data_IF_577497826725
#
_entry.id   IF_577497826725
#
_cell.length_a   1.000
_cell.length_b   1.000
_cell.length_c   1.000
_cell.angle_alpha   90.00
_cell.angle_beta   90.00
_cell.angle_gamma   90.00
#
_symmetry.space_group_name_H-M   'P 1'
#
loop_
_entity.id
_entity.type
_entity.pdbx_description
1 polymer ?
#
# COMPACT_ATOMS: atom_id res chain seq x y z
N UNK A 1 -27.10 -7.44 -12.37
CA UNK A 1 -27.31 -6.47 -11.37
C UNK A 1 -27.41 -5.06 -12.18
N UNK A 2 -28.10 -3.74 -11.92
CA UNK A 2 -28.41 -2.41 -12.35
C UNK A 2 -26.73 -1.67 -11.65
N UNK A 3 -26.48 -0.74 -12.52
CA UNK A 3 -25.11 0.33 -11.89
C UNK A 3 -25.92 0.41 -10.55
N UNK A 4 -26.87 1.13 -9.84
CA UNK A 4 -27.43 1.36 -8.60
C UNK A 4 -26.97 0.14 -7.42
N UNK A 5 -27.26 -1.61 -8.00
CA UNK A 5 -27.31 -2.42 -7.44
C UNK A 5 -25.78 -2.43 -6.75
N UNK A 6 -24.62 -2.35 -7.96
CA UNK A 6 -23.38 -2.46 -7.33
C UNK A 6 -22.95 -1.26 -6.83
N UNK A 7 -23.46 -0.05 -6.98
CA UNK A 7 -22.81 1.25 -6.05
C UNK A 7 -23.52 1.10 -4.44
N UNK A 8 -25.09 0.36 -4.67
CA UNK A 8 -25.28 -0.03 -2.99
C UNK A 8 -24.66 -1.09 -2.44
N UNK A 9 -24.03 -2.07 -3.18
CA UNK A 9 -22.82 -2.45 -2.21
C UNK A 9 -21.62 -2.07 -1.81
N UNK A 10 -21.32 -1.13 -2.97
CA UNK A 10 -20.60 -0.81 -2.43
C UNK A 10 -20.05 0.45 -1.30
N UNK A 11 -21.70 1.09 -1.48
CA UNK A 11 -21.90 1.93 -0.34
C UNK A 11 -22.35 1.35 1.19
N UNK A 12 -22.58 -0.11 1.29
CA UNK A 12 -22.71 -0.96 2.72
C UNK A 12 -21.53 -1.23 3.07
N UNK A 13 -20.56 -1.68 1.62
CA UNK A 13 -19.12 -2.13 2.34
C UNK A 13 -18.40 -0.82 3.24
N UNK A 14 -18.34 0.46 2.38
CA UNK A 14 -18.26 1.61 2.62
C UNK A 14 -18.60 2.15 4.27
N UNK A 15 -19.73 1.68 4.50
CA UNK A 15 -20.86 2.27 5.68
C UNK A 15 -20.34 1.40 6.72
N UNK A 16 -20.35 0.22 6.49
CA UNK A 16 -19.93 -1.23 7.23
C UNK A 16 -18.10 -1.14 7.69
N UNK A 17 -17.83 -0.31 6.77
CA UNK A 17 -16.00 -0.37 7.52
C UNK A 17 -15.91 1.37 8.16
N UNK A 18 -16.77 2.24 8.05
CA UNK A 18 -17.29 3.15 8.67
C UNK A 18 -18.04 3.35 10.19
N UNK A 19 -18.60 2.23 10.37
CA UNK A 19 -19.02 1.71 11.47
C UNK A 19 -17.91 1.25 12.22
N UNK A 20 -17.33 0.02 11.65
CA UNK A 20 -16.20 -0.60 12.11
C UNK A 20 -15.10 0.45 12.64
N UNK A 21 -14.80 1.51 12.02
CA UNK A 21 -13.64 2.68 12.36
C UNK A 21 -14.08 3.15 13.38
N UNK A 22 -15.45 4.00 13.38
CA UNK A 22 -16.33 4.57 14.84
C UNK A 22 -16.40 3.41 16.18
N UNK A 23 -16.65 2.46 15.84
CA UNK A 23 -16.22 1.34 17.27
C UNK A 23 -14.94 1.46 17.32
N UNK A 24 -13.81 0.97 16.67
CA UNK A 24 -12.56 1.21 17.05
C UNK A 24 -12.16 2.24 18.29
N UNK A 25 -12.63 3.40 17.02
CA UNK A 25 -12.15 4.76 17.79
C UNK A 25 -13.19 5.23 19.37
N UNK A 26 -14.15 4.66 19.26
CA UNK A 26 -15.25 5.45 20.56
C UNK A 26 -15.30 4.21 21.61
N UNK A 27 -14.93 3.09 21.22
CA UNK A 27 -15.38 2.04 22.11
C UNK A 27 -13.81 0.75 22.39
N UNK A 28 -13.09 0.76 21.40
CA UNK A 28 -12.15 0.34 21.38
C UNK A 28 -10.69 1.02 22.30
N UNK A 29 -10.20 1.58 21.55
CA UNK A 29 -9.22 3.22 21.70
C UNK A 29 -9.12 3.18 23.18
N UNK A 30 -10.43 3.83 23.60
CA UNK A 30 -10.47 4.50 24.97
C UNK A 30 -10.67 3.65 26.36
N UNK A 31 -11.31 2.10 25.62
CA UNK A 31 -10.59 0.79 26.65
C UNK A 31 -9.54 0.43 27.03
N UNK A 32 -8.66 1.12 26.01
CA UNK A 32 -6.67 -0.03 26.16
C UNK A 32 -5.96 1.42 26.25
N UNK A 33 -6.12 2.81 26.26
CA UNK A 33 -5.92 4.13 26.37
C UNK A 33 -6.20 5.54 26.51
N UNK A 34 -5.84 6.20 27.05
CA UNK A 34 -6.32 7.24 27.42
C UNK A 34 -6.30 8.48 26.46
N UNK A 35 -7.57 8.81 25.90
CA UNK A 35 -7.48 10.18 25.07
C UNK A 35 -6.78 11.44 25.43
N UNK A 36 -6.72 11.16 27.02
CA UNK A 36 -6.08 12.87 27.37
C UNK A 36 -4.37 12.44 27.18
N UNK A 37 -4.32 11.18 27.94
CA UNK A 37 -2.88 11.43 27.31
C UNK A 37 -2.44 11.27 26.31
N UNK A 38 -3.09 10.98 25.71
CA UNK A 38 -2.50 10.93 23.73
C UNK A 38 -2.54 12.11 23.88
N UNK A 39 -3.18 12.99 23.58
CA UNK A 39 -3.57 14.61 23.37
C UNK A 39 -2.34 14.92 23.86
N UNK A 40 -1.95 14.76 25.90
CA UNK A 40 -0.65 15.69 25.93
C UNK A 40 0.37 14.80 25.24
N UNK A 41 0.45 14.04 25.29
CA UNK A 41 1.80 13.21 24.75
C UNK A 41 2.18 14.16 23.13
N UNK A 42 1.18 14.33 22.39
CA UNK A 42 0.92 14.61 21.37
C UNK A 42 1.49 16.46 21.41
N UNK A 43 0.61 17.18 22.23
CA UNK A 43 0.64 18.55 22.20
C UNK A 43 2.30 18.64 23.31
N UNK A 44 3.13 18.21 23.75
CA UNK A 44 4.60 17.93 23.98
C UNK A 44 5.39 17.96 23.21
N UNK A 45 4.98 17.71 21.89
CA UNK A 45 6.24 17.40 20.73
C UNK A 45 6.60 19.02 20.67
N UNK A 46 7.89 19.24 20.45
CA UNK A 46 8.29 20.56 19.39
C UNK A 46 7.86 20.66 18.55
N UNK A 47 7.99 22.09 17.95
CA UNK A 47 7.88 22.50 16.22
C UNK A 47 9.25 21.46 15.67
N UNK A 48 10.00 21.07 15.75
CA UNK A 48 11.27 20.61 15.37
C UNK A 48 11.09 19.01 15.29
N UNK A 49 10.20 18.12 15.68
CA UNK A 49 9.66 17.04 15.82
C UNK A 49 8.66 17.02 14.66
N UNK A 50 8.05 18.31 14.85
CA UNK A 50 6.70 18.00 13.62
C UNK A 50 7.14 18.33 12.11
N UNK A 51 8.00 19.00 11.96
CA UNK A 51 9.04 19.55 10.76
C UNK A 51 10.23 18.32 10.61
N UNK A 52 10.42 17.43 11.48
CA UNK A 52 11.16 15.96 11.06
C UNK A 52 10.49 15.26 10.76
N UNK A 53 8.81 14.91 11.09
CA UNK A 53 7.82 14.24 10.94
C UNK A 53 7.63 14.74 9.33
N UNK A 54 7.26 15.84 9.41
CA UNK A 54 6.70 16.67 7.65
C UNK A 54 7.79 16.20 7.14
N UNK A 55 8.98 16.20 7.29
CA UNK A 55 10.06 16.11 5.96
C UNK A 55 10.28 14.68 5.92
N UNK A 56 10.05 14.24 6.73
CA UNK A 56 10.39 12.69 6.46
C UNK A 56 8.64 11.63 6.05
N UNK A 57 7.84 12.32 6.17
CA UNK A 57 6.55 12.24 5.42
C UNK A 57 6.83 12.41 3.70
N UNK A 58 7.21 13.71 3.92
CA UNK A 58 7.46 14.68 1.79
C UNK A 58 8.46 13.12 1.54
N UNK A 59 9.46 12.94 2.04
CA UNK A 59 10.60 11.88 1.84
C UNK A 59 10.08 10.91 1.39
N UNK A 60 9.14 10.42 2.07
CA UNK A 60 8.35 8.95 1.70
C UNK A 60 7.44 9.36 0.34
N UNK A 61 6.64 10.14 0.32
CA UNK A 61 6.33 10.53 -0.99
C UNK A 61 7.01 10.83 -2.21
N UNK A 62 8.16 11.48 -1.96
CA UNK A 62 9.26 11.15 -3.24
C UNK A 62 9.64 9.84 -3.28
N UNK A 63 10.13 9.36 -3.02
CA UNK A 63 10.72 7.86 -2.76
C UNK A 63 9.91 7.12 -3.24
N UNK A 64 8.46 7.22 -3.51
CA UNK A 64 7.42 6.51 -3.60
C UNK A 64 6.86 6.65 -5.29
N UNK A 65 6.99 8.12 -5.42
CA UNK A 65 7.16 8.87 -6.57
C UNK A 65 8.26 8.33 -7.71
N UNK A 66 9.35 8.12 -7.20
CA UNK A 66 10.37 7.92 -7.75
C UNK A 66 10.48 6.11 -7.75
N UNK A 67 9.86 5.93 -7.20
CA UNK A 67 9.37 4.27 -7.56
C UNK A 67 8.64 3.93 -9.00
N UNK A 68 7.50 5.31 -8.60
CA UNK A 68 6.57 4.82 -10.00
C UNK A 68 6.91 5.49 -11.21
N UNK A 69 8.26 6.20 -11.02
CA UNK A 69 9.27 7.13 -12.28
C UNK A 69 9.48 5.84 -13.03
N UNK A 70 10.29 4.99 -12.13
CA UNK A 70 10.96 3.28 -12.61
C UNK A 70 10.54 2.50 -13.54
N UNK A 71 8.99 2.36 -13.02
CA UNK A 71 8.40 1.86 -13.64
C UNK A 71 7.78 2.36 -15.40
N UNK A 72 7.94 3.24 -15.69
CA UNK A 72 7.49 3.75 -16.67
C UNK A 72 9.07 4.69 -17.46
N UNK A 73 9.10 4.14 -18.72
CA UNK A 73 10.40 4.91 -19.24
C UNK A 73 9.86 6.32 -19.80
N UNK A 74 10.53 7.21 -19.34
CA UNK A 74 10.56 8.56 -20.20
C UNK A 74 9.26 9.35 -19.26
N UNK A 75 8.80 9.02 -18.20
CA UNK A 75 8.40 9.42 -17.31
C UNK A 75 9.16 10.30 -16.38
N UNK A 76 8.91 11.45 -15.85
CA UNK A 76 9.43 12.52 -15.05
C UNK A 76 9.04 11.91 -13.71
N UNK A 77 10.15 12.40 -12.23
CA UNK A 77 9.67 11.91 -11.07
C UNK A 77 8.86 12.73 -10.57
N UNK A 78 8.37 14.39 -11.07
CA UNK A 78 7.05 15.14 -10.79
C UNK A 78 5.95 14.19 -11.22
N UNK A 79 5.81 13.81 -12.62
CA UNK A 79 4.31 12.84 -12.67
C UNK A 79 4.15 11.60 -12.33
N UNK A 80 5.06 11.00 -11.67
CA UNK A 80 5.61 9.53 -10.85
C UNK A 80 5.23 10.13 -9.83
N UNK A 81 5.51 11.01 -8.96
CA UNK A 81 4.80 11.65 -7.64
C UNK A 81 3.28 11.97 -7.72
N UNK A 82 2.95 12.90 -8.75
CA UNK A 82 1.42 13.19 -8.76
C UNK A 82 0.91 12.30 -9.27
N UNK A 83 1.27 10.83 -10.10
CA UNK A 83 0.28 9.62 -10.44
C UNK A 83 0.31 8.83 -8.81
N UNK A 84 1.15 9.34 -8.06
CA UNK A 84 1.38 8.25 -6.95
C UNK A 84 0.49 9.00 -6.01
N UNK A 85 0.93 10.05 -5.60
CA UNK A 85 -0.30 11.05 -4.95
C UNK A 85 -1.98 10.78 -5.21
N UNK A 86 -2.20 10.88 -6.23
CA UNK A 86 -3.43 10.36 -6.80
C UNK A 86 -3.94 9.51 -6.10
N UNK A 87 -3.60 8.05 -6.39
CA UNK A 87 -4.02 6.89 -6.56
C UNK A 87 -3.34 6.50 -5.08
N UNK A 88 -3.04 6.52 -3.82
CA UNK A 88 -3.06 6.93 -2.63
C UNK A 88 -4.01 7.96 -2.22
N UNK A 89 -4.82 9.22 -2.79
CA UNK A 89 -5.88 9.79 -2.61
C UNK A 89 -7.16 8.88 -3.24
N UNK A 90 -6.92 8.13 -3.99
CA UNK A 90 -8.27 7.32 -4.78
C UNK A 90 -8.50 6.05 -3.93
N UNK A 91 -7.48 5.81 -3.82
CA UNK A 91 -7.53 4.13 -2.41
C UNK A 91 -7.85 4.30 -1.13
N UNK A 92 -7.85 5.63 -0.63
CA UNK A 92 -8.62 6.01 0.85
C UNK A 92 -9.97 6.19 0.36
N UNK A 93 -10.34 6.69 -0.65
CA UNK A 93 -12.04 7.15 -0.77
C UNK A 93 -12.53 6.12 -1.67
N UNK A 94 -11.94 5.19 -2.51
CA UNK A 94 -13.01 4.51 -3.85
C UNK A 94 -12.47 3.13 -3.28
N UNK A 95 -13.45 2.20 -3.90
CA UNK A 95 -13.23 1.22 -4.24
C UNK A 95 -11.84 0.73 -4.96
N UNK A 96 -11.13 -0.39 -4.88
CA UNK A 96 -10.34 -0.97 -5.07
C UNK A 96 -10.65 -1.09 -6.53
N UNK A 97 -9.21 -0.85 -7.51
CA UNK A 97 -9.21 -0.38 -8.79
C UNK A 97 -9.42 0.52 -9.64
N UNK A 98 -10.00 1.67 -9.10
CA UNK A 98 -10.48 2.97 -9.64
C UNK A 98 -8.83 3.64 -10.05
N UNK A 99 -7.61 3.31 -8.44
CA UNK A 99 -6.68 3.88 -8.60
C UNK A 99 -5.54 3.53 -10.39
N UNK A 100 -6.24 2.49 -10.46
CA UNK A 100 -5.44 1.78 -11.76
C UNK A 100 -6.33 2.46 -12.50
N UNK A 101 -7.32 2.67 -12.98
CA UNK A 101 -7.90 3.55 -14.33
C UNK A 101 -7.54 4.83 -14.17
N UNK A 102 -7.53 5.64 -13.00
CA UNK A 102 -6.82 6.47 -13.05
C UNK A 102 -5.42 7.03 -13.41
N UNK A 103 -4.41 6.25 -12.90
CA UNK A 103 -2.96 6.16 -13.19
C UNK A 103 -2.82 5.92 -14.84
N UNK A 104 -3.69 4.67 -15.72
CA UNK A 104 -3.24 4.61 -16.57
C UNK A 104 -4.36 5.15 -17.71
N UNK A 105 -5.54 6.61 -17.33
CA UNK A 105 -5.70 7.45 -17.94
C UNK A 105 -4.48 8.68 -17.80
N UNK A 106 -4.35 8.80 -16.66
CA UNK A 106 -3.10 9.55 -16.37
C UNK A 106 -2.11 9.66 -17.37
N UNK A 107 -1.06 8.24 -17.63
CA UNK A 107 -0.35 7.93 -18.52
C UNK A 107 -0.79 8.24 -19.84
N UNK A 108 -1.80 7.55 -20.92
CA UNK A 108 -2.14 8.22 -21.57
C UNK A 108 -2.28 9.81 -22.22
N UNK A 109 -2.59 10.48 -21.09
CA UNK A 109 -3.20 12.21 -21.14
C UNK A 109 -1.70 12.44 -21.23
N UNK A 110 -0.44 11.99 -20.88
CA UNK A 110 0.93 12.32 -20.73
C UNK A 110 1.61 12.00 -22.31
N UNK A 111 0.80 11.67 -23.15
CA UNK A 111 1.28 10.86 -24.67
C UNK A 111 1.98 9.53 -24.50
N UNK A 112 1.65 8.64 -23.19
CA UNK A 112 2.26 7.38 -23.19
C UNK A 112 1.29 6.33 -23.84
N UNK A 113 2.01 5.40 -24.56
CA UNK A 113 1.00 4.39 -25.73
C UNK A 113 0.27 3.29 -24.26
N UNK A 114 -0.54 2.83 -24.72
CA UNK A 114 -1.75 2.03 -23.86
C UNK A 114 -0.66 0.81 -23.41
N UNK A 115 -0.03 0.03 -24.87
CA UNK A 115 0.66 -0.67 -23.97
C UNK A 115 1.87 -0.30 -23.22
N UNK A 116 2.50 0.58 -22.88
CA UNK A 116 4.07 0.78 -22.47
C UNK A 116 2.88 1.55 -20.49
N UNK A 117 1.71 1.43 -20.52
CA UNK A 117 1.05 2.50 -19.20
C UNK A 117 0.75 1.14 -18.74
N UNK A 118 0.04 0.03 -19.71
CA UNK A 118 -0.43 -1.34 -19.20
C UNK A 118 0.78 -2.14 -18.32
N UNK A 119 1.98 -2.05 -19.21
CA UNK A 119 3.36 -2.75 -18.62
C UNK A 119 3.45 -2.27 -16.92
N UNK A 120 3.68 -1.04 -17.08
CA UNK A 120 4.19 -0.16 -16.05
C UNK A 120 2.97 -0.54 -15.02
N UNK A 121 1.89 -0.62 -15.10
CA UNK A 121 0.80 -0.70 -13.94
C UNK A 121 1.15 -2.23 -13.57
N UNK A 122 1.83 -2.94 -14.30
CA UNK A 122 1.84 -4.27 -13.95
C UNK A 122 2.85 -4.86 -13.39
N UNK A 123 4.16 -3.88 -13.73
CA UNK A 123 5.36 -4.04 -13.33
C UNK A 123 5.21 -3.45 -11.65
N UNK A 124 4.81 -2.03 -11.74
CA UNK A 124 4.23 -2.07 -10.17
C UNK A 124 3.37 -2.74 -9.25
N UNK A 125 2.41 -3.77 -9.68
CA UNK A 125 2.10 -4.61 -9.19
C UNK A 125 2.51 -5.31 -8.35
N UNK A 126 3.53 -6.19 -9.70
CA UNK A 126 4.27 -7.59 -9.50
C UNK A 126 5.50 -7.03 -8.47
N UNK A 127 5.73 -6.19 -8.22
CA UNK A 127 7.08 -5.54 -7.78
C UNK A 127 6.22 -5.22 -5.93
N UNK A 128 4.99 -4.34 -6.09
CA UNK A 128 4.07 -4.20 -4.36
C UNK A 128 3.80 -5.31 -4.16
N UNK A 129 3.77 -6.63 -4.94
CA UNK A 129 3.40 -7.84 -3.84
C UNK A 129 4.59 -8.39 -3.73
N UNK A 130 6.25 -8.15 -4.12
CA UNK A 130 7.35 -8.80 -3.95
C UNK A 130 7.98 -7.90 -2.48
N UNK A 131 7.78 -6.80 -2.66
CA UNK A 131 8.06 -5.62 -1.30
C UNK A 131 6.73 -5.81 -0.21
N UNK A 132 5.86 -6.09 -0.14
CA UNK A 132 4.93 -6.54 0.77
C UNK A 132 5.87 -8.16 1.45
N UNK A 133 5.69 -9.02 0.80
CA UNK A 133 6.18 -10.33 1.20
C UNK A 133 7.11 -10.37 1.55
N UNK A 134 7.75 -9.78 1.47
CA UNK A 134 9.46 -9.42 2.00
C UNK A 134 9.79 -9.15 2.88
N UNK A 135 8.76 -7.75 3.50
CA UNK A 135 8.43 -7.29 5.09
C UNK A 135 8.66 -7.69 5.93
N UNK A 136 7.89 -9.13 6.37
CA UNK A 136 8.11 -9.91 7.65
C UNK A 136 9.02 -10.88 7.82
N UNK A 137 9.58 -11.26 6.51
CA UNK A 137 10.89 -11.55 6.38
C UNK A 137 11.96 -11.06 7.01
N UNK A 138 12.10 -9.31 6.32
CA UNK A 138 12.90 -8.65 6.95
C UNK A 138 12.23 -8.05 8.64
N UNK A 139 11.28 -7.98 8.85
CA UNK A 139 11.30 -7.89 10.16
C UNK A 139 11.49 -9.31 11.74
N UNK A 140 11.38 -9.81 10.95
CA UNK A 140 11.21 -11.51 11.76
C UNK A 140 12.87 -11.56 12.11
N UNK A 141 13.41 -11.28 10.57
CA UNK A 141 15.06 -11.73 10.89
C UNK A 141 15.63 -10.49 11.42
N UNK A 142 15.26 -9.29 11.37
CA UNK A 142 15.50 -8.01 12.61
C UNK A 142 15.66 -8.71 13.77
N UNK A 143 14.29 -8.92 14.06
CA UNK A 143 14.06 -9.38 15.68
C UNK A 143 15.32 -10.63 16.28
N UNK A 144 15.35 -11.63 15.61
CA UNK A 144 15.80 -12.45 15.01
C UNK A 144 17.35 -12.54 15.63
N UNK A 145 17.97 -11.25 14.49
CA UNK A 145 19.32 -11.23 14.55
C UNK A 145 19.82 -10.37 16.34
N UNK A 146 18.89 -9.77 16.27
CA UNK A 146 18.84 -9.06 17.62
C UNK A 146 18.97 -8.93 18.86
N UNK A 147 18.35 -10.73 19.12
CA UNK A 147 18.37 -11.73 19.83
C UNK A 147 17.21 -11.51 20.67
N UNK A 148 15.93 -10.53 20.25
CA UNK A 148 14.59 -10.35 20.85
C UNK A 148 13.40 -10.88 20.80
N UNK A 149 13.89 -12.59 19.83
CA UNK A 149 12.96 -13.24 19.28
C UNK A 149 12.32 -14.37 20.47
N UNK A 150 11.28 -15.02 20.08
CA UNK A 150 11.11 -15.94 20.82
C UNK A 150 11.18 -16.99 20.54
N UNK A 151 11.61 -18.38 20.97
CA UNK A 151 11.50 -19.36 20.70
C UNK A 151 11.04 -20.17 19.56
N UNK A 152 9.65 -19.19 18.99
CA UNK A 152 9.37 -19.36 17.73
C UNK A 152 9.69 -18.76 16.35
N UNK A 153 10.44 -17.96 16.67
CA UNK A 153 10.73 -16.64 15.81
C UNK A 153 11.90 -17.67 14.77
N UNK A 154 12.51 -17.94 14.92
CA UNK A 154 13.57 -19.18 13.93
C UNK A 154 12.47 -20.41 12.71
N UNK A 155 11.45 -20.25 13.46
CA UNK A 155 10.60 -21.18 12.47
C UNK A 155 9.54 -20.52 12.29
N UNK A 156 8.98 -19.71 12.43
CA UNK A 156 8.21 -18.41 12.02
C UNK A 156 8.90 -18.06 10.50
N UNK A 157 10.66 -17.59 10.84
CA UNK A 157 11.20 -17.18 9.75
C UNK A 157 11.43 -17.85 8.71
N UNK A 158 11.13 -19.21 9.10
CA UNK A 158 12.06 -20.49 7.66
C UNK A 158 10.38 -20.95 7.29
N UNK A 159 8.97 -20.95 8.36
CA UNK A 159 7.90 -20.94 7.34
C UNK A 159 7.63 -19.96 6.84
N UNK A 160 7.75 -18.65 6.89
CA UNK A 160 7.94 -17.06 5.86
C UNK A 160 8.79 -17.37 4.77
N UNK A 161 9.75 -17.75 4.85
CA UNK A 161 10.65 -17.78 3.89
C UNK A 161 10.42 -19.03 2.94
N UNK A 162 9.34 -19.91 3.35
CA UNK A 162 9.25 -21.09 2.10
C UNK A 162 7.73 -20.53 1.55
N UNK A 163 6.61 -19.46 2.10
CA UNK A 163 5.95 -18.70 1.37
C UNK A 163 6.08 -18.42 1.12
N UNK A 164 6.86 -17.14 1.29
CA UNK A 164 7.78 -16.25 0.25
C UNK A 164 7.80 -16.67 -1.09
N UNK A 165 8.95 -18.24 -1.36
CA UNK A 165 9.51 -18.04 -2.36
C UNK A 165 8.18 -19.19 -3.23
N UNK A 166 7.21 -19.63 -2.73
CA UNK A 166 6.11 -20.61 -3.33
C UNK A 166 5.06 -19.39 -3.40
N UNK A 167 5.15 -18.37 -3.04
CA UNK A 167 4.16 -17.00 -3.53
C UNK A 167 4.88 -15.93 -4.31
N UNK A 168 6.20 -16.07 -4.41
CA UNK A 168 7.06 -15.70 -5.77
C UNK A 168 7.38 -16.15 -6.93
N UNK A 169 7.49 -17.86 -6.87
CA UNK A 169 7.00 -18.46 -7.94
C UNK A 169 5.95 -18.90 -8.68
N UNK A 170 4.56 -18.31 -8.69
CA UNK A 170 4.00 -18.35 -9.48
C UNK A 170 3.59 -16.80 -10.22
N UNK A 171 3.82 -16.01 -9.52
CA UNK A 171 4.24 -14.62 -10.93
C UNK A 171 5.75 -14.83 -11.87
N UNK A 172 6.98 -15.41 -11.51
CA UNK A 172 7.95 -15.94 -12.09
C UNK A 172 7.52 -17.11 -12.82
N UNK A 173 7.01 -17.57 -12.57
CA UNK A 173 6.28 -19.04 -13.49
C UNK A 173 5.90 -18.36 -14.65
N UNK A 174 4.63 -17.71 -14.29
CA UNK A 174 3.98 -16.64 -14.76
C UNK A 174 4.83 -16.09 -16.00
N UNK A 175 5.97 -15.62 -15.97
CA UNK A 175 6.75 -14.51 -16.22
C UNK A 175 7.20 -15.33 -17.52
N UNK A 176 7.70 -17.07 -16.79
CA UNK A 176 8.29 -17.47 -17.93
C UNK A 176 8.03 -18.68 -18.70
N UNK A 177 6.77 -19.15 -18.46
CA UNK A 177 5.69 -20.19 -19.08
C UNK A 177 4.97 -19.41 -19.71
N UNK A 178 4.80 -18.91 -20.73
CA UNK A 178 3.87 -18.57 -21.69
C UNK A 178 2.48 -19.96 -21.99
N UNK A 179 2.46 -20.91 -21.55
CA UNK A 179 1.16 -21.95 -21.33
C UNK A 179 0.99 -21.84 -20.36
N UNK A 180 1.30 -21.56 -18.93
CA UNK A 180 1.13 -21.26 -17.53
C UNK A 180 -0.02 -19.77 -17.89
N UNK A 181 0.27 -18.95 -18.15
CA UNK A 181 -0.12 -17.57 -18.55
C UNK A 181 -1.54 -18.00 -19.50
N UNK A 182 -1.28 -18.55 -20.56
CA UNK A 182 -2.24 -19.13 -21.30
C UNK A 182 -3.43 -19.74 -20.04
N UNK A 183 -3.11 -20.96 -19.96
CA UNK A 183 -3.81 -21.48 -18.45
C UNK A 183 -4.76 -20.63 -17.78
N UNK A 184 -3.93 -20.16 -17.20
CA UNK A 184 -4.59 -19.25 -16.66
C UNK A 184 -5.69 -18.11 -16.97
N UNK A 185 -5.05 -17.43 -18.17
CA UNK A 185 -6.14 -16.34 -18.66
C UNK A 185 -7.50 -17.29 -19.49
N UNK A 186 -7.42 -18.75 -19.69
CA UNK A 186 -8.21 -19.05 -19.90
C UNK A 186 -9.08 -19.97 -18.50
N UNK A 187 -8.56 -20.17 -17.82
CA UNK A 187 -9.54 -20.63 -16.09
C UNK A 187 -10.07 -18.93 -15.94
N UNK A 188 -9.36 -18.09 -15.71
CA UNK A 188 -9.89 -16.76 -15.68
C UNK A 188 -11.10 -16.03 -16.61
N UNK A 189 -11.05 -16.30 -17.44
CA UNK A 189 -12.08 -16.30 -18.64
C UNK A 189 -13.34 -17.03 -18.46
N UNK A 190 -13.25 -18.08 -17.97
CA UNK A 190 -14.03 -18.84 -17.61
C UNK A 190 -15.07 -18.69 -16.47
N UNK A 191 -14.11 -17.76 -15.31
CA UNK A 191 -14.64 -17.78 -14.21
C UNK A 191 -14.88 -16.18 -14.21
N UNK A 192 -15.12 -15.50 -15.15
CA UNK A 192 -15.20 -14.03 -15.75
C UNK A 192 -16.69 -14.48 -16.37
N UNK A 193 -16.72 -15.62 -17.32
CA UNK A 193 -18.03 -15.69 -17.93
C UNK A 193 -19.15 -16.49 -17.26
N UNK A 194 -18.48 -17.09 -15.87
CA UNK A 194 -19.19 -17.76 -15.29
C UNK A 194 -20.25 -16.53 -14.43
N UNK A 195 -19.10 -15.35 -13.79
CA UNK A 195 -19.80 -14.60 -12.83
C UNK A 195 -20.90 -13.42 -13.58
N UNK A 196 -20.13 -13.53 -15.10
CA UNK A 196 -21.49 -12.84 -15.83
C UNK A 196 -22.74 -13.34 -16.16
N UNK A 197 -22.72 -14.35 -16.35
CA UNK A 197 -24.42 -15.50 -16.34
C UNK A 197 -24.61 -15.32 -14.65
N UNK A 198 -23.73 -15.08 -13.69
CA UNK A 198 -24.60 -14.99 -12.85
C UNK A 198 -25.28 -13.45 -12.28
N UNK A 199 -24.23 -12.60 -12.68
CA UNK A 199 -24.97 -11.27 -13.10
C UNK A 199 -25.68 -10.58 -14.31
N UNK A 200 -26.29 -11.51 -15.06
CA UNK A 200 -26.74 -11.19 -16.46
C UNK A 200 -26.33 -10.28 -16.93
N UNK A 201 -24.87 -9.87 -17.36
CA UNK A 201 -24.55 -9.11 -18.00
C UNK A 201 -23.55 -10.00 -19.31
N UNK A 202 -24.04 -9.90 -20.64
CA UNK A 202 -22.91 -10.08 -21.64
C UNK A 202 -21.71 -9.82 -21.25
N UNK A 203 -20.67 -11.05 -21.47
CA UNK A 203 -19.02 -11.09 -21.18
C UNK A 203 -18.31 -10.88 -22.22
N UNK A 204 -17.39 -9.51 -21.97
CA UNK A 204 -16.58 -8.95 -23.50
C UNK A 204 -16.11 -10.15 -24.14
N UNK A 205 -16.34 -10.07 -25.47
CA UNK A 205 -15.50 -11.45 -25.89
C UNK A 205 -14.19 -11.35 -26.28
N UNK A 206 -13.42 -12.16 -26.53
CA UNK A 206 -11.94 -12.19 -26.49
C UNK A 206 -11.03 -11.74 -25.65
N UNK A 207 -11.67 -12.23 -23.99
CA UNK A 207 -10.38 -11.61 -22.61
C UNK A 207 -9.01 -12.77 -22.77
N UNK A 208 -9.42 -13.84 -23.01
CA UNK A 208 -8.24 -14.82 -23.20
C UNK A 208 -7.03 -14.47 -24.10
N UNK A 209 -7.11 -13.73 -25.53
CA UNK A 209 -6.65 -13.58 -26.61
C UNK A 209 -5.76 -11.94 -26.58
N UNK A 210 -7.11 -11.28 -25.58
CA UNK A 210 -6.50 -10.17 -25.34
C UNK A 210 -5.90 -9.86 -24.22
N UNK A 211 -5.40 -11.00 -22.59
CA UNK A 211 -5.09 -11.09 -21.93
C UNK A 211 -3.31 -11.57 -22.25
N UNK A 212 -3.43 -12.08 -23.08
CA UNK A 212 -2.17 -13.18 -23.98
C UNK A 212 -1.33 -12.67 -24.90
N UNK A 213 -2.11 -11.76 -26.02
CA UNK A 213 -1.17 -10.13 -26.17
C UNK A 213 -0.62 -9.22 -25.40
N UNK A 214 -1.15 -8.87 -24.28
CA UNK A 214 -1.02 -8.20 -23.18
C UNK A 214 0.49 -8.72 -22.44
N UNK A 215 0.50 -10.02 -22.67
CA UNK A 215 1.11 -10.98 -21.67
C UNK A 215 2.83 -10.85 -22.12
N UNK A 216 2.49 -11.51 -23.49
CA UNK A 216 3.90 -11.39 -24.53
C UNK A 216 4.94 -10.45 -24.53
N UNK A 217 4.22 -9.38 -24.46
CA UNK A 217 4.48 -7.56 -24.50
C UNK A 217 4.86 -6.87 -23.48
N UNK A 218 4.53 -7.90 -22.22
CA UNK A 218 4.31 -6.88 -20.74
C UNK A 218 5.75 -7.41 -20.14
N UNK A 219 6.27 -8.73 -20.93
CA UNK A 219 7.25 -9.85 -20.09
C UNK A 219 8.52 -9.16 -20.93
N UNK A 220 8.78 -8.48 -21.84
CA UNK A 220 9.74 -7.98 -22.50
C UNK A 220 10.16 -6.94 -21.51
N UNK A 221 9.56 -5.72 -21.34
CA UNK A 221 9.79 -5.12 -20.82
C UNK A 221 10.09 -4.89 -19.12
N UNK A 222 9.25 -5.97 -18.87
CA UNK A 222 9.25 -5.90 -17.33
C UNK A 222 10.35 -6.79 -17.07
N UNK A 223 10.97 -7.31 -17.66
CA UNK A 223 11.88 -8.30 -17.46
C UNK A 223 13.68 -7.69 -16.82
N UNK A 224 14.07 -6.67 -17.29
CA UNK A 224 15.38 -5.93 -17.06
C UNK A 224 14.99 -4.68 -15.97
N UNK A 225 13.51 -4.48 -15.55
CA UNK A 225 13.55 -3.34 -14.30
C UNK A 225 13.34 -3.83 -13.55
N UNK A 226 12.48 -5.25 -13.45
CA UNK A 226 11.60 -5.30 -12.34
C UNK A 226 12.55 -5.93 -10.95
N UNK A 227 14.02 -5.48 -10.92
CA UNK A 227 14.71 -5.55 -9.77
C UNK A 227 15.05 -3.70 -9.03
N UNK A 228 14.96 -2.91 -10.11
CA UNK A 228 15.60 -1.71 -9.40
C UNK A 228 14.24 -0.75 -9.48
N UNK A 229 12.83 -1.23 -10.14
CA UNK A 229 11.68 -1.01 -9.35
C UNK A 229 11.32 -1.74 -8.15
N UNK A 230 11.30 -2.90 -7.91
CA UNK A 230 10.95 -3.77 -6.88
C UNK A 230 11.77 -3.40 -5.33
N UNK A 231 13.38 -3.09 -5.57
CA UNK A 231 14.21 -2.03 -4.54
C UNK A 231 13.68 -0.73 -3.98
N UNK A 232 13.27 -0.03 -5.42
CA UNK A 232 12.78 1.24 -5.19
C UNK A 232 11.83 1.46 -4.23
N UNK A 233 10.55 0.57 -4.60
CA UNK A 233 9.57 0.18 -3.61
C UNK A 233 9.84 -0.29 -2.67
N UNK A 234 10.67 -1.12 -2.03
CA UNK A 234 11.16 -1.46 -0.66
C UNK A 234 11.65 -0.58 -0.04
N UNK A 235 12.75 0.30 -0.78
CA UNK A 235 13.07 1.20 -0.10
C UNK A 235 12.05 2.80 0.30
N UNK A 236 10.89 2.96 -0.41
CA UNK A 236 10.06 3.76 -0.21
C UNK A 236 9.51 3.33 0.79
N UNK A 237 9.17 2.12 0.96
CA UNK A 237 8.16 1.29 2.02
C UNK A 237 9.57 1.10 3.43
N UNK A 238 10.74 1.37 3.21
CA UNK A 238 11.49 1.47 4.37
C UNK A 238 11.43 2.55 4.40
N UNK A 239 11.28 3.85 4.07
CA UNK A 239 11.34 5.21 4.47
C UNK A 239 9.82 5.59 5.57
N UNK A 240 8.85 4.87 4.80
CA UNK A 240 7.81 4.81 5.67
C UNK A 240 7.79 4.15 7.17
N UNK A 241 8.95 3.21 7.28
CA UNK A 241 9.07 2.42 8.08
C UNK A 241 9.94 3.50 9.30
N UNK A 242 10.92 3.88 8.50
CA UNK A 242 11.64 5.29 9.28
C UNK A 242 11.01 6.06 9.80
N UNK A 243 9.61 6.89 9.48
CA UNK A 243 8.40 7.81 9.70
C UNK A 243 7.95 7.11 11.28
N UNK A 244 7.56 5.86 11.06
CA UNK A 244 7.03 5.21 12.35
C UNK A 244 8.04 5.24 13.59
N UNK A 245 9.52 4.91 12.93
CA UNK A 245 10.19 4.55 14.23
C UNK A 245 10.71 6.40 15.00
N UNK A 246 10.40 7.32 13.55
CA UNK A 246 10.65 8.48 14.29
C UNK A 246 9.71 8.80 15.00
N UNK A 247 8.58 8.62 14.74
CA UNK A 247 6.60 8.95 15.71
C UNK A 247 7.48 8.32 17.11
N UNK A 248 7.95 7.16 17.24
CA UNK A 248 7.71 6.43 18.21
C UNK A 248 9.16 7.12 19.28
N UNK A 249 9.90 7.04 18.76
CA UNK A 249 11.17 7.72 19.44
C UNK A 249 10.63 9.59 19.52
N UNK A 250 10.03 10.28 19.04
CA UNK A 250 9.33 11.53 18.88
C UNK A 250 8.49 11.77 21.02
N UNK A 251 7.71 10.58 21.00
CA UNK A 251 6.42 10.33 21.90
C UNK A 251 7.54 10.20 23.22
N UNK A 252 8.76 9.74 22.93
CA UNK A 252 9.66 9.23 24.37
C UNK A 252 9.57 7.75 24.27
N UNK A 253 9.21 7.01 23.32
CA UNK A 253 9.92 5.59 23.53
C UNK A 253 11.38 5.54 23.14
N UNK A 254 12.28 5.45 23.93
CA UNK A 254 13.39 5.38 23.25
C UNK A 254 13.90 3.71 23.10
N UNK A 255 15.42 3.52 22.74
CA UNK A 255 15.48 2.46 22.10
C UNK A 255 15.74 1.38 23.15
N UNK A 256 15.93 1.39 24.27
CA UNK A 256 16.13 0.64 25.34
C UNK A 256 14.32 0.12 25.87
N UNK A 257 12.98 1.02 25.76
CA UNK A 257 11.87 0.43 25.62
C UNK A 257 11.54 -0.24 24.67
N UNK A 258 11.97 0.52 23.16
CA UNK A 258 11.48 0.02 21.88
C UNK A 258 12.61 -0.30 20.98
N UNK A 259 13.07 -1.31 20.38
CA UNK A 259 14.49 -1.31 19.60
C UNK A 259 13.79 -1.04 17.98
N UNK A 260 14.34 -0.76 17.44
CA UNK A 260 14.18 -0.47 15.64
C UNK A 260 14.08 -1.41 15.33
N UNK A 261 14.48 -2.57 15.80
CA UNK A 261 13.82 -3.70 15.19
C UNK A 261 12.24 -4.68 15.73
N UNK A 262 12.10 -4.13 16.65
CA UNK A 262 10.91 -4.47 17.25
C UNK A 262 9.58 -3.34 16.45
N UNK A 263 10.22 -2.10 15.90
CA UNK A 263 9.40 -1.15 15.52
C UNK A 263 9.41 -1.71 13.72
N UNK A 264 10.44 -2.42 13.12
CA UNK A 264 10.27 -2.42 11.89
C UNK A 264 9.75 -3.84 12.16
N UNK A 265 9.26 -4.28 12.51
CA UNK A 265 8.42 -6.05 13.17
C UNK A 265 7.53 -5.87 13.00
N UNK A 266 6.65 -4.39 13.88
CA UNK A 266 5.46 -4.43 13.98
C UNK A 266 4.74 -3.23 13.05
N UNK A 267 5.52 -2.60 11.87
CA UNK A 267 5.48 -2.24 11.06
C UNK A 267 5.39 -3.15 10.11
N UNK A 268 5.55 -4.33 9.49
CA UNK A 268 5.77 -5.15 8.82
C UNK A 268 4.98 -6.45 8.62
N UNK A 269 4.29 -6.50 10.01
CA UNK A 269 2.91 -6.74 10.24
C UNK A 269 1.89 -6.14 9.56
N UNK A 270 1.87 -5.04 10.52
CA UNK A 270 0.69 -4.01 9.78
C UNK A 270 0.57 -3.52 8.78
N UNK A 271 1.76 -3.74 7.87
CA UNK A 271 1.57 -3.40 6.51
C UNK A 271 1.07 -4.66 5.73
N UNK A 272 1.28 -5.91 5.99
CA UNK A 272 0.73 -7.13 5.54
C UNK A 272 -0.57 -7.09 5.86
N UNK A 273 -1.34 -7.01 6.74
CA UNK A 273 -2.39 -7.01 7.88
C UNK A 273 -3.21 -5.73 7.10
N UNK A 274 -2.82 -4.56 6.56
CA UNK A 274 -3.90 -3.71 5.20
C UNK A 274 -4.08 -4.08 4.14
N UNK A 275 -3.46 -5.19 3.87
CA UNK A 275 -3.49 -6.00 1.99
C UNK A 275 -5.41 -6.04 2.30
N UNK A 276 -5.66 -6.73 3.28
CA UNK A 276 -7.05 -7.49 3.66
C UNK A 276 -7.62 -5.37 3.75
N UNK A 277 -8.53 -4.99 3.13
CA UNK A 277 -9.17 -4.02 3.47
C UNK A 277 -10.55 -4.10 4.46
N UNK A 278 -10.27 -3.82 5.39
CA UNK A 278 -11.22 -4.38 6.56
C UNK A 278 -12.31 -2.84 6.50
N UNK A 279 -11.23 -1.71 6.75
CA UNK A 279 -11.99 -0.34 6.87
C UNK A 279 -11.32 0.50 5.97
N UNK A 280 -11.97 1.37 5.61
CA UNK A 280 -11.14 2.69 4.93
C UNK A 280 -10.55 3.49 4.91
N UNK A 281 -9.32 3.13 4.34
CA UNK A 281 -8.00 3.82 4.66
C UNK A 281 -7.24 2.47 5.72
N UNK A 282 -7.83 1.28 6.26
CA UNK A 282 -7.61 1.06 7.14
C UNK A 282 -7.41 1.49 8.63
N UNK A 283 -8.25 2.39 8.79
CA UNK A 283 -8.01 3.36 10.20
C UNK A 283 -8.94 2.44 11.40
N UNK A 284 -8.05 2.37 12.39
CA UNK A 284 -7.87 1.43 13.84
C UNK A 284 -7.49 0.05 13.90
N UNK A 285 -7.13 -0.40 12.39
CA UNK A 285 -6.47 -1.52 12.47
C UNK A 285 -4.98 -1.62 12.31
N UNK A 286 -4.37 -0.76 11.72
CA UNK A 286 -3.03 -0.39 12.03
C UNK A 286 -2.90 0.23 13.06
N UNK A 287 -3.76 0.94 13.99
CA UNK A 287 -3.51 0.91 15.16
C UNK A 287 -3.40 -0.25 16.23
N UNK A 288 -4.21 -0.80 16.54
CA UNK A 288 -4.56 -2.20 16.84
C UNK A 288 -3.66 -3.06 16.75
N UNK A 289 -3.12 -3.13 15.93
CA UNK A 289 -1.45 -4.19 15.47
C UNK A 289 -0.54 -3.79 15.86
N UNK A 290 -0.62 -2.38 15.75
CA UNK A 290 1.23 -1.53 16.78
C UNK A 290 1.06 -1.48 18.16
N UNK A 291 -0.51 -1.33 18.40
CA UNK A 291 -0.50 -1.72 20.14
C UNK A 291 -0.04 -2.94 20.02
N UNK A 292 -0.58 -4.03 19.50
CA UNK A 292 -0.34 -5.56 19.93
C UNK A 292 0.27 -6.18 19.44
N UNK A 293 1.80 -5.60 18.87
CA UNK A 293 2.75 -6.15 18.58
C UNK A 293 3.84 -5.45 19.57
N UNK A 294 3.73 -3.97 19.45
CA UNK A 294 4.50 -3.00 20.33
C UNK A 294 4.03 -3.35 22.14
N UNK A 295 3.07 -3.28 22.16
CA UNK A 295 2.34 -3.04 23.82
C UNK A 295 2.35 -4.56 24.47
N UNK A 296 2.74 -5.56 23.92
CA UNK A 296 3.39 -7.18 24.42
C UNK A 296 4.36 -6.55 25.01
N UNK A 297 4.80 -6.72 26.42
CA UNK A 297 5.60 -6.35 27.17
C UNK A 297 6.07 -4.95 27.52
N UNK A 298 5.26 -3.93 27.58
CA UNK A 298 5.05 -2.50 26.83
C UNK A 298 3.98 -2.10 28.19
N UNK A 299 4.13 -2.70 29.63
CA UNK A 299 2.92 -2.00 30.38
C UNK A 299 2.94 -0.47 30.72
N UNK A 300 1.68 -0.07 30.55
CA UNK A 300 1.87 1.54 31.02
C UNK A 300 2.33 2.56 29.72
N UNK A 301 2.70 1.98 28.48
CA UNK A 301 3.07 2.91 27.58
C UNK A 301 1.95 2.79 26.02
N UNK A 302 0.74 1.94 26.10
CA UNK A 302 0.04 2.05 25.10
C UNK A 302 -0.56 3.30 24.82
N UNK A 303 -1.11 4.62 25.51
CA UNK A 303 -1.31 5.72 25.31
C UNK A 303 0.15 5.92 24.19
N UNK A 304 1.31 5.98 25.21
CA UNK A 304 2.23 6.62 24.08
C UNK A 304 2.39 5.48 22.41
N UNK A 305 2.33 4.05 22.72
CA UNK A 305 2.14 3.90 21.80
C UNK A 305 1.13 4.15 20.35
N UNK A 306 0.24 4.54 21.01
CA UNK A 306 -0.87 5.16 20.05
C UNK A 306 -0.91 6.36 19.77
N UNK A 307 -0.47 7.22 20.29
CA UNK A 307 -0.08 8.32 20.01
C UNK A 307 0.95 8.22 18.95
N UNK A 308 2.19 7.24 18.99
CA UNK A 308 3.29 7.27 18.02
C UNK A 308 2.64 6.70 16.65
N UNK A 309 1.71 6.00 16.20
CA UNK A 309 0.73 5.23 15.61
C UNK A 309 0.12 6.62 14.79
N UNK A 310 -0.80 7.30 15.85
CA UNK A 310 -1.64 8.58 15.61
C UNK A 310 -0.68 9.72 14.46
N UNK A 311 0.46 9.92 14.95
CA UNK A 311 1.46 10.62 14.57
C UNK A 311 2.22 10.00 13.07
N UNK A 312 2.11 8.76 12.86
CA UNK A 312 2.42 8.14 11.66
C UNK A 312 1.62 8.08 10.66
N UNK A 313 0.57 8.22 11.13
CA UNK A 313 -0.90 7.82 9.80
C UNK A 313 -1.01 9.45 9.57
N UNK A 314 -1.03 10.27 10.70
CA UNK A 314 -0.53 12.01 10.02
C UNK A 314 0.34 12.10 8.77
N UNK A 315 1.27 11.35 8.67
CA UNK A 315 2.13 11.68 8.06
C UNK A 315 2.50 11.08 7.07
N UNK A 316 2.22 9.69 7.24
CA UNK A 316 2.29 8.71 5.88
C UNK A 316 0.49 8.26 5.07
N UNK A 317 -0.50 8.98 5.43
CA UNK A 317 -1.85 8.75 5.32
C UNK A 317 -2.59 9.79 4.91
N UNK A 318 -2.75 10.67 6.40
CA UNK A 318 -3.84 11.58 6.34
C UNK A 318 -2.96 12.76 5.27
N UNK A 319 -1.27 13.33 5.29
CA UNK A 319 -0.91 13.94 4.47
C UNK A 319 -1.09 14.09 2.71
N UNK A 320 -0.58 12.60 2.60
CA UNK A 320 -0.90 12.71 0.99
C UNK A 320 -2.42 12.50 0.50
N UNK A 321 -3.24 12.29 1.25
CA UNK A 321 -4.69 12.78 0.90
C UNK A 321 -4.71 14.46 0.20
N UNK A 322 -4.81 15.62 0.87
CA UNK A 322 -5.06 16.43 0.03
C UNK A 322 -3.84 17.03 -0.62
N UNK A 323 -2.54 16.87 -0.09
CA UNK A 323 -1.79 16.91 -1.89
C UNK A 323 -1.86 15.92 -3.09
N UNK A 324 -3.18 15.14 -2.54
CA UNK A 324 -3.43 13.78 -3.94
C UNK A 324 -4.61 14.11 -4.17
N UNK A 325 -5.53 14.97 -3.50
CA UNK A 325 -6.51 15.74 -3.95
C UNK A 325 -6.79 16.77 -5.09
N UNK A 326 -5.36 17.43 -4.28
CA UNK A 326 -4.45 19.06 -5.61
C UNK A 326 -4.13 18.34 -6.36
N UNK A 327 -3.43 17.21 -6.17
CA UNK A 327 -2.50 16.79 -7.44
C UNK A 327 -3.41 16.15 -8.72
N UNK A 328 -4.62 15.29 -8.21
CA UNK A 328 -5.77 14.99 -8.84
C UNK A 328 -6.56 16.64 -10.00
N UNK A 329 -6.86 17.31 -8.84
CA UNK A 329 -6.99 18.60 -9.55
C UNK A 329 -6.31 19.20 -10.64
N UNK A 330 -5.01 19.47 -10.41
CA UNK A 330 -4.04 19.41 -11.38
C UNK A 330 -4.07 18.82 -12.74
N UNK A 331 -3.85 17.87 -12.59
CA UNK A 331 -3.95 16.52 -13.62
C UNK A 331 -4.73 17.11 -14.31
N UNK A 332 -6.52 17.08 -13.74
CA UNK A 332 -7.66 17.65 -14.67
C UNK A 332 -7.83 18.90 -15.25
N UNK A 333 -7.33 19.84 -14.79
CA UNK A 333 -7.12 21.43 -15.15
C UNK A 333 -6.07 21.21 -16.40
N UNK A 334 -4.99 20.51 -16.21
CA UNK A 334 -3.81 20.39 -17.04
C UNK A 334 -4.24 19.61 -18.41
N UNK A 335 -4.83 18.52 -18.06
CA UNK A 335 -5.63 17.73 -19.53
C UNK A 335 -6.74 17.77 -20.07
N UNK A 336 -7.67 19.31 -19.55
CA UNK A 336 -8.30 19.92 -20.25
C UNK A 336 -8.21 21.08 -21.49
N UNK A 337 -7.04 21.82 -20.73
CA UNK A 337 -6.03 22.44 -21.45
C UNK A 337 -5.60 22.13 -22.83
N UNK A 338 -5.14 20.64 -22.93
CA UNK A 338 -4.54 20.24 -23.44
C UNK A 338 -5.39 19.84 -24.68
N UNK A 339 -6.82 19.46 -24.81
CA UNK A 339 -8.00 18.64 -25.20
C UNK A 339 -8.14 20.34 -26.26
N UNK A 340 -7.99 21.33 -25.53
CA UNK A 340 -8.66 22.77 -26.32
C UNK A 340 -7.87 23.15 -27.04
N UNK A 341 -6.47 22.74 -27.19
CA UNK A 341 -5.14 23.28 -27.71
C UNK A 341 -4.83 22.59 -29.16
N UNK A 342 -5.69 21.31 -29.46
CA UNK A 342 -5.51 20.71 -30.33
C UNK A 342 -6.79 20.34 -31.43
#
# INVERSE_FOLDING_TARGET
MSLAARQVRNLAGWLIGLVGAVVIAVWVLPSVASYAEMAATIEALSAWELIGLLGLGLVTIASAGFATKLTLPGLTWGKGTLATLCANFLTAFVPTGVDLAVRFAMYKSWGFGARQSASAVALAGLSRYVTLLSLPLLGTAAILVSGRGDEQTPIRLILGSIAFALLISIPWLLLRHESLAKRIALRLQRFVHLLARIVRRPAPPRIAERLLKTHEQIVTQARDRWPSVTVSQLVATLMNAVVLLAAVRFVGLGPDLLSWTEVLYAFALGTIAAVIPLTPGNIGVTELILLGVLGLGAANMESQILAAALLYRIFTWMLPVPLGIASYLFWRYTSRSRAQSK
#
